data_IF_678859693206
#
_entry.id   IF_678859693206
#
_cell.length_a   1.000
_cell.length_b   1.000
_cell.length_c   1.000
_cell.angle_alpha   90.00
_cell.angle_beta   90.00
_cell.angle_gamma   90.00
#
_symmetry.space_group_name_H-M   'P 1'
#
loop_
_entity.id
_entity.type
_entity.pdbx_description
1 polymer ?
#
# COMPACT_ATOMS: atom_id res chain seq x y z
N UNK A 1 11.96 -5.47 0.01
CA UNK A 1 12.35 -4.39 0.92
C UNK A 1 13.62 -4.30 2.01
N UNK A 2 14.58 -3.60 1.94
CA UNK A 2 15.62 -3.46 2.76
C UNK A 2 16.35 -2.01 3.19
N UNK A 3 17.43 -2.20 4.14
CA UNK A 3 18.11 -1.27 4.14
C UNK A 3 19.56 -1.94 4.35
N UNK A 4 20.55 -1.28 3.52
CA UNK A 4 21.97 -1.57 3.70
C UNK A 4 23.22 -1.09 3.35
N UNK A 5 24.18 -1.18 3.29
CA UNK A 5 25.65 -0.26 2.84
C UNK A 5 25.68 -1.00 1.46
N UNK A 6 26.09 -0.25 0.61
CA UNK A 6 26.56 -0.95 -0.53
C UNK A 6 28.34 -1.52 -0.48
N UNK A 7 28.80 -2.49 -0.58
CA UNK A 7 29.91 -3.14 -0.26
C UNK A 7 30.74 -3.42 -1.71
N UNK A 8 29.72 -4.05 -3.47
CA UNK A 8 30.73 -4.39 -4.03
C UNK A 8 29.17 -3.21 -5.36
N UNK A 9 29.70 -2.68 -6.55
CA UNK A 9 28.74 -2.61 -7.15
C UNK A 9 29.57 -3.21 -8.68
N UNK A 10 27.89 -3.62 -9.55
CA UNK A 10 28.09 -4.00 -11.18
C UNK A 10 28.97 -2.81 -11.69
N UNK A 11 29.30 -3.04 -12.95
CA UNK A 11 30.65 -2.34 -13.62
C UNK A 11 29.15 -1.38 -14.75
N UNK A 12 28.02 -1.63 -14.72
CA UNK A 12 26.57 -1.27 -15.27
C UNK A 12 26.35 0.25 -14.08
N UNK A 13 26.75 0.68 -12.83
CA UNK A 13 25.89 0.93 -12.08
C UNK A 13 26.86 2.04 -12.04
N UNK A 14 26.16 3.02 -11.68
CA UNK A 14 26.60 4.65 -11.69
C UNK A 14 26.25 5.68 -10.89
N UNK A 15 25.04 5.09 -10.52
CA UNK A 15 24.32 5.85 -9.44
C UNK A 15 24.58 5.25 -8.12
N UNK A 16 25.71 4.33 -7.63
CA UNK A 16 25.77 3.37 -6.23
C UNK A 16 27.79 3.71 -6.23
N UNK A 17 28.03 3.49 -5.04
CA UNK A 17 29.82 3.26 -4.84
C UNK A 17 29.14 2.54 -3.66
N UNK A 18 30.79 1.60 -3.40
CA UNK A 18 31.41 1.17 -2.32
C UNK A 18 30.80 1.94 -1.13
N UNK A 19 30.37 1.73 0.46
CA UNK A 19 29.95 2.45 0.90
C UNK A 19 28.92 3.01 1.25
N UNK A 20 27.96 3.69 0.02
CA UNK A 20 26.54 4.59 0.04
C UNK A 20 25.53 3.29 0.96
N UNK A 21 24.84 3.93 1.68
CA UNK A 21 23.40 3.84 2.10
C UNK A 21 22.97 3.39 1.28
N UNK A 22 21.82 2.45 1.55
CA UNK A 22 20.98 2.49 0.37
C UNK A 22 19.74 1.81 0.59
N UNK A 23 18.36 1.84 0.33
CA UNK A 23 17.10 1.14 0.37
C UNK A 23 17.02 0.97 -0.58
N UNK A 24 16.22 -0.58 -0.46
CA UNK A 24 15.93 -1.84 -1.50
C UNK A 24 14.37 -1.87 -2.08
N UNK A 25 14.35 -2.04 -2.68
CA UNK A 25 12.80 -1.73 -3.30
C UNK A 25 12.71 -2.91 -4.44
N UNK A 26 11.06 -3.01 -5.07
CA UNK A 26 11.18 -4.08 -6.09
C UNK A 26 10.70 -3.29 -6.87
N UNK A 27 10.78 -2.03 -7.22
CA UNK A 27 10.30 -0.90 -8.04
C UNK A 27 11.23 -0.57 -8.82
N UNK A 28 11.66 -0.71 -10.51
CA UNK A 28 12.65 -0.39 -10.41
C UNK A 28 12.61 1.45 -10.73
N UNK A 29 13.55 1.95 -10.06
CA UNK A 29 14.36 3.28 -9.75
C UNK A 29 14.16 4.01 -11.48
N UNK A 30 14.19 3.22 -12.87
CA UNK A 30 13.86 3.88 -13.94
C UNK A 30 13.38 2.94 -14.34
N UNK A 31 11.60 2.76 -14.87
CA UNK A 31 11.21 2.26 -15.97
C UNK A 31 11.65 2.16 -17.22
N UNK A 32 12.44 1.13 -17.49
CA UNK A 32 12.40 1.40 -19.56
C UNK A 32 11.28 1.40 -20.45
N UNK A 33 10.85 2.18 -21.08
CA UNK A 33 9.56 2.65 -21.56
C UNK A 33 8.37 1.98 -20.99
N UNK A 34 8.50 2.30 -19.87
CA UNK A 34 7.28 2.09 -18.99
C UNK A 34 6.51 0.63 -18.73
N UNK A 35 7.62 -0.01 -19.09
CA UNK A 35 7.51 -1.39 -18.53
C UNK A 35 8.26 -1.87 -17.28
N UNK A 36 7.63 -2.49 -16.61
CA UNK A 36 8.07 -3.26 -15.64
C UNK A 36 9.00 -4.17 -16.19
N UNK A 37 10.45 -4.44 -16.10
CA UNK A 37 11.68 -5.22 -16.52
C UNK A 37 11.84 -6.19 -15.15
N UNK A 38 11.39 -7.24 -15.23
CA UNK A 38 12.36 -7.86 -13.95
C UNK A 38 13.68 -8.13 -14.13
N UNK A 39 14.74 -7.56 -13.91
CA UNK A 39 15.79 -7.94 -13.64
C UNK A 39 15.63 -9.27 -14.60
N UNK A 40 17.22 -9.96 -15.04
CA UNK A 40 17.54 -11.34 -15.68
C UNK A 40 17.51 -12.21 -14.46
N UNK A 41 16.85 -13.24 -14.67
CA UNK A 41 17.07 -13.93 -13.50
C UNK A 41 18.42 -14.72 -13.95
N UNK A 42 19.71 -14.35 -12.73
CA UNK A 42 20.90 -14.70 -12.94
C UNK A 42 21.57 -15.19 -11.72
N UNK A 43 21.09 -14.78 -10.94
CA UNK A 43 21.19 -15.48 -9.63
C UNK A 43 21.42 -17.01 -9.23
N UNK A 44 22.27 -17.38 -9.00
CA UNK A 44 22.21 -19.13 -8.44
C UNK A 44 22.38 -19.27 -7.21
N UNK A 45 22.02 -20.04 -6.36
CA UNK A 45 22.40 -20.19 -5.01
C UNK A 45 23.24 -21.95 -4.87
N UNK A 46 24.05 -22.35 -5.00
CA UNK A 46 24.09 -23.65 -5.03
C UNK A 46 24.40 -24.26 -6.32
N UNK A 47 24.59 -23.61 -7.26
CA UNK A 47 24.36 -24.25 -8.96
C UNK A 47 22.80 -23.84 -9.26
N UNK A 48 22.04 -23.98 -8.52
CA UNK A 48 20.44 -24.06 -8.48
C UNK A 48 20.39 -22.26 -8.73
N UNK A 49 19.47 -22.29 -10.11
CA UNK A 49 18.84 -21.03 -10.52
C UNK A 49 17.74 -20.46 -9.15
N UNK A 50 18.21 -18.98 -8.70
CA UNK A 50 17.19 -18.60 -7.75
C UNK A 50 15.53 -17.90 -8.49
N UNK A 51 14.81 -18.46 -8.16
CA UNK A 51 13.64 -17.89 -8.18
C UNK A 51 13.20 -16.56 -8.16
N UNK A 52 13.03 -15.34 -8.73
CA UNK A 52 12.94 -14.06 -8.13
C UNK A 52 13.98 -12.92 -8.31
N UNK A 53 13.34 -11.87 -7.87
CA UNK A 53 14.91 -10.92 -8.03
C UNK A 53 15.01 -9.74 -7.02
N UNK A 54 14.71 -10.36 -5.77
CA UNK A 54 15.18 -9.47 -4.76
C UNK A 54 15.07 -10.37 -3.04
N UNK A 55 16.12 -10.33 -2.69
CA UNK A 55 16.15 -11.02 -1.31
C UNK A 55 16.99 -10.04 -0.33
N UNK A 56 16.16 -10.01 0.70
CA UNK A 56 16.78 -8.87 2.01
C UNK A 56 16.30 -9.43 3.42
N UNK A 57 16.29 -10.59 3.12
CA UNK A 57 16.12 -11.63 4.76
C UNK A 57 18.07 -12.15 4.93
N UNK A 58 18.68 -11.53 4.86
CA UNK A 58 20.21 -12.03 4.46
C UNK A 58 21.50 -11.31 5.57
N UNK A 59 22.13 -11.01 5.73
CA UNK A 59 23.50 -10.71 6.27
C UNK A 59 24.13 -9.74 5.15
N UNK A 60 24.13 -10.57 4.04
CA UNK A 60 24.18 -9.86 2.27
C UNK A 60 23.24 -10.28 1.26
N UNK A 61 23.22 -9.36 0.51
CA UNK A 61 22.00 -9.46 -0.50
C UNK A 61 22.56 -8.63 -1.59
N UNK A 62 22.52 -9.76 -2.80
CA UNK A 62 22.38 -9.45 -4.60
C UNK A 62 21.72 -8.58 -4.71
N UNK A 63 21.74 -7.61 -5.00
CA UNK A 63 19.97 -6.45 -6.17
C UNK A 63 20.51 -6.64 -6.96
N UNK A 64 19.32 -5.97 -7.92
CA UNK A 64 19.98 -5.70 -9.01
C UNK A 64 19.82 -3.51 -8.47
N UNK A 65 20.68 -3.08 -9.52
CA UNK A 65 20.95 -1.57 -9.12
C UNK A 65 19.78 -0.73 -9.46
N UNK A 66 18.89 -1.07 -10.13
CA UNK A 66 17.88 -0.62 -10.18
C UNK A 66 16.16 -0.12 -9.65
N UNK A 67 16.85 -1.43 -8.01
CA UNK A 67 15.78 -1.66 -7.40
C UNK A 67 16.91 -0.93 -5.86
N UNK A 68 17.79 -0.48 -5.99
CA UNK A 68 18.63 0.23 -4.88
C UNK A 68 18.75 1.86 -5.05
N UNK A 69 18.17 2.23 -3.99
CA UNK A 69 18.39 3.87 -4.16
C UNK A 69 18.97 4.49 -3.12
N UNK A 70 20.25 5.26 -3.40
CA UNK A 70 20.79 5.68 -2.52
C UNK A 70 19.93 6.67 -1.22
N UNK A 71 20.31 6.69 -0.29
CA UNK A 71 19.82 7.43 0.95
C UNK A 71 21.04 7.92 1.71
N UNK A 72 21.02 9.36 2.29
CA UNK A 72 21.52 9.93 3.37
C UNK A 72 22.32 8.71 4.65
N UNK A 73 23.77 9.11 4.86
CA UNK A 73 24.16 8.17 5.47
C UNK A 73 23.61 7.89 6.94
N UNK A 74 22.94 9.34 7.49
CA UNK A 74 22.16 9.19 8.69
C UNK A 74 21.20 8.89 8.71
N UNK A 75 20.12 8.01 7.47
CA UNK A 75 18.88 7.56 7.20
C UNK A 75 18.60 6.89 8.27
N UNK A 76 17.82 7.06 9.39
CA UNK A 76 17.64 5.81 10.23
C UNK A 76 17.30 4.52 9.79
N UNK A 77 18.06 3.67 9.87
CA UNK A 77 18.23 2.12 9.10
C UNK A 77 16.70 1.56 9.42
N UNK A 78 16.71 1.46 11.11
CA UNK A 78 15.35 0.94 11.06
C UNK A 78 14.06 1.36 10.19
N UNK A 79 13.61 2.82 9.87
CA UNK A 79 13.06 3.61 9.46
C UNK A 79 12.99 3.28 7.94
N UNK A 80 14.28 3.51 7.66
CA UNK A 80 14.88 3.08 6.01
C UNK A 80 14.31 1.86 5.71
N UNK A 81 14.71 0.73 6.36
CA UNK A 81 14.16 -0.33 5.53
C UNK A 81 12.89 -0.80 5.66
N UNK A 82 11.47 -0.37 5.63
CA UNK A 82 10.33 -0.58 5.22
C UNK A 82 9.95 0.88 4.22
N UNK A 83 10.64 1.37 3.75
CA UNK A 83 10.16 2.55 2.93
C UNK A 83 9.95 1.94 1.32
N UNK A 84 10.58 0.72 1.12
CA UNK A 84 11.04 0.61 -0.29
C UNK A 84 9.70 -0.19 -0.79
N UNK A 85 9.14 -0.64 0.44
CA UNK A 85 7.70 -1.22 -0.16
C UNK A 85 6.59 -0.97 0.44
N UNK A 86 6.21 -1.50 2.00
CA UNK A 86 4.83 -0.72 3.01
C UNK A 86 4.82 0.34 2.92
N UNK A 87 5.75 1.33 3.32
CA UNK A 87 5.55 2.92 2.92
C UNK A 87 4.85 3.58 1.59
N UNK A 88 6.22 2.59 0.81
CA UNK A 88 5.64 3.19 -0.50
C UNK A 88 4.31 2.86 -1.08
N UNK A 89 4.21 2.08 -0.94
CA UNK A 89 2.98 1.08 -0.86
C UNK A 89 1.50 2.06 -0.73
N UNK A 90 2.13 1.92 0.72
CA UNK A 90 0.62 2.61 1.56
C UNK A 90 0.07 4.07 1.18
N UNK A 91 1.30 4.81 1.30
CA UNK A 91 1.60 6.38 0.90
C UNK A 91 0.97 6.62 -0.60
N UNK A 92 1.70 5.64 -1.09
CA UNK A 92 1.34 5.69 -2.64
C UNK A 92 0.03 6.10 -3.16
N UNK A 93 -0.87 4.43 -2.46
CA UNK A 93 -2.02 4.59 -3.02
C UNK A 93 -2.59 5.61 -2.53
N UNK A 94 -2.35 6.48 -1.38
CA UNK A 94 -3.46 7.98 -0.73
C UNK A 94 -3.20 9.09 -2.03
N UNK A 95 -1.82 8.85 -2.40
CA UNK A 95 -1.76 10.51 -2.34
C UNK A 95 -1.53 10.22 -4.44
N UNK A 96 -1.02 9.10 -4.87
CA UNK A 96 -0.86 9.51 -6.56
C UNK A 96 -2.14 8.45 -6.76
N UNK A 97 -3.00 7.20 -5.94
CA UNK A 97 -3.85 6.57 -7.03
C UNK A 97 -5.50 7.43 -6.53
N UNK A 98 -5.69 7.18 -4.98
CA UNK A 98 -6.63 8.07 -5.03
C UNK A 98 -6.61 9.44 -4.60
N UNK A 99 -6.01 10.37 -4.81
CA UNK A 99 -5.33 11.33 -4.83
C UNK A 99 -6.32 12.28 -3.54
N UNK A 100 -6.48 11.69 -2.44
CA UNK A 100 -7.26 11.64 -1.13
C UNK A 100 -6.70 13.64 -0.56
N UNK A 101 -8.04 14.45 -0.79
CA UNK A 101 -7.90 16.00 0.09
C UNK A 101 -8.29 15.88 1.36
N UNK A 102 -8.24 17.04 1.69
CA UNK A 102 -8.25 17.13 3.34
C UNK A 102 -9.66 17.45 3.26
N UNK A 103 -10.46 16.39 4.73
CA UNK A 103 -11.46 16.37 4.77
C UNK A 103 -12.35 15.37 4.17
N UNK A 104 -11.89 14.95 3.03
CA UNK A 104 -12.56 13.61 2.28
C UNK A 104 -11.83 12.19 3.42
N UNK A 105 -13.17 11.14 3.18
CA UNK A 105 -13.06 10.08 4.27
C UNK A 105 -12.62 9.00 3.86
N UNK A 106 -11.74 8.36 4.35
CA UNK A 106 -10.76 6.74 4.23
C UNK A 106 -11.59 5.63 5.40
N UNK A 107 -11.65 4.73 4.82
CA UNK A 107 -11.15 3.80 5.51
C UNK A 107 -10.40 2.70 4.64
N UNK A 108 -9.71 1.96 5.92
CA UNK A 108 -8.22 1.28 5.64
C UNK A 108 -8.69 -0.24 6.15
N UNK A 109 -8.77 -1.16 5.32
CA UNK A 109 -8.91 -2.46 5.35
C UNK A 109 -7.85 -3.22 5.55
N UNK A 110 -7.46 -3.86 7.04
CA UNK A 110 -6.61 -4.21 7.10
C UNK A 110 -5.02 -3.20 7.62
N UNK A 111 -4.45 -3.46 8.97
CA UNK A 111 -3.55 -2.51 9.90
C UNK A 111 -2.31 -2.79 9.61
N UNK A 112 -1.92 -3.55 8.59
CA UNK A 112 -0.54 -4.01 8.91
C UNK A 112 0.64 -3.05 8.55
N UNK A 113 1.56 -3.32 8.05
CA UNK A 113 2.76 -2.30 7.56
C UNK A 113 1.90 -1.32 6.28
N UNK A 114 1.73 -1.66 5.23
CA UNK A 114 1.10 -0.97 3.91
C UNK A 114 -0.09 -0.27 4.94
N UNK A 115 -1.29 -0.83 5.37
CA UNK A 115 -2.38 -0.09 5.90
C UNK A 115 -2.06 0.70 7.00
N UNK A 116 -1.01 0.79 7.90
CA UNK A 116 -0.63 1.94 8.73
C UNK A 116 -0.09 2.77 8.04
N UNK A 117 1.12 3.07 7.02
CA UNK A 117 1.51 3.74 5.97
C UNK A 117 0.28 4.20 5.39
N UNK A 118 -1.16 3.74 4.77
CA UNK A 118 -1.70 4.55 4.22
C UNK A 118 -2.69 5.28 4.78
N UNK A 119 -2.92 4.71 6.60
CA UNK A 119 -3.82 5.73 7.38
C UNK A 119 -3.00 6.93 8.02
N UNK A 120 -1.68 6.41 8.18
CA UNK A 120 -0.86 7.74 8.25
C UNK A 120 -0.57 8.88 7.35
N UNK A 121 -0.60 8.72 5.84
CA UNK A 121 -0.30 9.37 5.08
C UNK A 121 -1.87 10.00 4.72
N UNK A 122 -3.13 9.20 4.92
CA UNK A 122 -4.65 10.20 4.93
C UNK A 122 -4.49 11.41 6.40
N UNK A 123 -3.52 10.93 7.30
CA UNK A 123 -3.53 12.05 8.41
C UNK A 123 -2.69 13.03 8.24
N UNK A 124 -1.65 12.77 7.65
CA UNK A 124 -0.54 13.74 6.73
C UNK A 124 -1.38 15.05 5.76
N UNK A 125 -2.27 13.97 5.30
CA UNK A 125 -3.18 14.99 4.01
C UNK A 125 -4.47 15.51 5.23
N UNK A 126 -4.93 15.57 6.04
CA UNK A 126 -5.89 16.40 6.58
C UNK A 126 -7.23 15.43 6.65
N UNK A 127 -7.17 14.19 6.09
CA UNK A 127 -9.07 13.66 5.63
C UNK A 127 -9.13 13.20 6.86
N UNK A 128 -10.56 13.16 7.08
CA UNK A 128 -11.89 12.82 8.08
C UNK A 128 -12.98 12.43 7.59
N UNK A 129 -13.74 11.50 8.32
CA UNK A 129 -13.01 10.48 9.16
C UNK A 129 -11.83 9.39 8.69
N UNK A 130 -10.99 8.98 9.30
CA UNK A 130 -10.01 8.25 9.00
C UNK A 130 -10.22 6.85 10.02
N UNK A 131 -11.22 5.71 9.07
CA UNK A 131 -11.70 4.14 10.14
C UNK A 131 -10.39 3.16 9.10
N UNK A 132 -9.76 2.81 10.71
CA UNK A 132 -8.94 1.37 10.64
C UNK A 132 -10.06 0.31 10.85
N UNK A 133 -9.81 -0.55 9.47
CA UNK A 133 -10.58 -2.13 9.91
C UNK A 133 -9.32 -3.10 10.27
N UNK A 134 -9.84 -3.65 11.15
CA UNK A 134 -8.98 -4.99 11.59
C UNK A 134 -9.63 -6.01 12.20
N UNK A 135 -9.35 -7.38 12.80
CA UNK A 135 -9.73 -8.53 13.36
C UNK A 135 -9.19 -8.07 14.85
N UNK A 136 -8.08 -7.30 14.84
CA UNK A 136 -7.35 -7.44 16.40
C UNK A 136 -7.12 -6.23 16.58
N UNK A 137 -7.83 -6.01 18.16
CA UNK A 137 -7.83 -4.86 18.95
C UNK A 137 -6.98 -4.01 19.06
N UNK A 138 -5.93 -4.77 19.25
CA UNK A 138 -4.31 -4.23 19.90
C UNK A 138 -3.95 -3.85 18.64
N UNK A 139 -3.87 -4.42 17.30
CA UNK A 139 -3.13 -3.23 16.12
C UNK A 139 -4.27 -2.00 15.82
N UNK A 140 -5.87 -2.49 16.22
CA UNK A 140 -6.40 -1.06 15.66
C UNK A 140 -6.26 0.09 17.14
N UNK A 141 -5.97 -0.31 18.15
CA UNK A 141 -5.57 0.35 19.14
C UNK A 141 -4.37 1.63 18.75
N UNK A 142 -3.53 0.55 18.06
CA UNK A 142 -1.99 1.15 17.77
C UNK A 142 -2.23 2.47 15.89
N UNK A 143 -2.97 1.64 16.10
CA UNK A 143 -3.52 2.44 14.42
C UNK A 143 -3.41 3.99 14.78
N UNK A 144 -4.48 4.29 15.85
CA UNK A 144 -5.05 5.77 16.43
C UNK A 144 -3.56 6.23 16.45
N UNK A 145 -2.27 5.96 16.99
CA UNK A 145 -1.48 6.66 17.11
C UNK A 145 -0.87 6.83 15.57
N UNK A 146 -1.18 6.73 14.38
CA UNK A 146 -1.18 6.43 13.18
C UNK A 146 -1.71 7.58 12.89
N UNK A 147 -2.87 8.12 13.29
CA UNK A 147 -3.63 8.81 12.69
C UNK A 147 -5.56 8.43 12.62
N UNK A 148 -5.43 7.24 12.86
CA UNK A 148 -6.81 6.24 12.68
C UNK A 148 -8.02 7.57 13.79
N UNK A 149 -8.68 7.74 13.44
CA UNK A 149 -9.72 8.76 13.89
C UNK A 149 -11.20 7.84 14.47
N UNK A 150 -11.49 6.67 14.07
CA UNK A 150 -12.18 5.78 14.00
C UNK A 150 -11.06 4.17 13.89
N UNK A 151 -12.13 3.07 14.90
CA UNK A 151 -11.55 1.88 14.74
C UNK A 151 -12.85 0.74 14.25
N UNK A 152 -12.90 -0.01 13.65
CA UNK A 152 -13.80 -1.39 12.98
C UNK A 152 -13.20 -2.23 13.69
N UNK A 153 -13.68 -3.48 14.62
CA UNK A 153 -13.23 -4.85 15.07
C UNK A 153 -14.18 -5.49 14.02
N UNK A 154 -13.49 -6.28 12.77
CA UNK A 154 -14.81 -6.61 11.83
C UNK A 154 -14.85 -8.49 12.38
N UNK A 155 -14.06 -8.33 13.09
CA UNK A 155 -14.33 -9.87 13.86
C UNK A 155 -15.71 -9.55 14.94
N UNK A 156 -16.19 -8.49 15.16
CA UNK A 156 -17.41 -8.28 16.02
C UNK A 156 -18.33 -7.64 15.57
N UNK A 157 -18.15 -7.77 14.41
CA UNK A 157 -19.60 -6.38 13.68
C UNK A 157 -19.13 -6.44 12.17
N UNK A 158 -19.90 -6.40 11.11
CA UNK A 158 -19.54 -6.30 9.99
C UNK A 158 -19.59 -4.82 9.38
N UNK A 159 -18.54 -5.09 8.45
CA UNK A 159 -17.46 -3.69 8.63
C UNK A 159 -18.75 -2.59 7.68
N UNK A 160 -19.07 -2.93 6.67
CA UNK A 160 -20.11 -2.34 5.78
C UNK A 160 -20.92 -1.86 6.49
N UNK A 161 -21.52 -2.40 7.11
CA UNK A 161 -22.83 -1.97 8.21
C UNK A 161 -22.34 -1.03 9.16
N UNK A 162 -21.59 -1.27 10.09
CA UNK A 162 -20.86 -0.48 10.87
C UNK A 162 -20.09 1.37 10.25
N UNK A 163 -19.46 0.91 9.05
CA UNK A 163 -18.80 2.32 8.35
C UNK A 163 -20.04 3.00 7.73
N UNK A 164 -20.55 2.43 6.72
CA UNK A 164 -21.93 3.07 6.25
C UNK A 164 -22.78 3.95 7.54
N UNK A 165 -23.41 3.60 8.41
CA UNK A 165 -23.69 3.79 9.89
C UNK A 165 -22.75 5.41 10.11
N UNK A 166 -21.79 4.69 10.52
CA UNK A 166 -20.52 5.90 11.09
C UNK A 166 -20.49 6.99 10.08
N UNK A 167 -20.82 6.88 9.00
CA UNK A 167 -20.17 7.64 7.76
C UNK A 167 -22.05 8.56 7.61
N UNK A 168 -23.09 7.99 7.85
CA UNK A 168 -24.08 8.50 7.37
C UNK A 168 -24.29 8.03 5.54
N UNK A 169 -23.46 6.98 5.31
CA UNK A 169 -23.68 6.84 3.89
C UNK A 169 -22.03 6.36 2.75
N UNK A 170 -21.55 6.33 3.50
CA UNK A 170 -20.06 5.60 3.17
C UNK A 170 -19.11 6.60 3.10
N UNK A 171 -17.74 5.89 2.76
CA UNK A 171 -16.04 6.77 2.79
C UNK A 171 -15.97 7.53 0.94
N UNK A 172 -15.35 8.35 1.03
CA UNK A 172 -14.58 8.33 -0.31
C UNK A 172 -14.12 7.78 -0.92
N UNK A 173 -12.93 7.14 -0.16
CA UNK A 173 -12.11 6.43 -0.68
C UNK A 173 -12.30 5.07 0.51
N UNK A 174 -11.73 3.86 -0.01
CA UNK A 174 -11.72 2.65 0.70
C UNK A 174 -10.66 1.62 0.29
N UNK A 175 -9.29 1.46 1.03
CA UNK A 175 -8.33 0.71 0.61
C UNK A 175 -8.69 -0.71 1.20
N UNK A 176 -8.01 -1.62 0.44
CA UNK A 176 -7.92 -2.89 1.08
C UNK A 176 -6.10 -3.28 0.97
N UNK A 177 -5.68 -3.20 1.68
CA UNK A 177 -4.05 -3.26 2.19
C UNK A 177 -4.09 -4.73 2.94
N UNK A 178 -5.04 -5.60 2.82
CA UNK A 178 -5.06 -7.35 3.27
C UNK A 178 -5.23 -8.17 1.75
N UNK A 179 -6.16 -8.05 0.74
CA UNK A 179 -5.90 -9.03 -0.52
C UNK A 179 -7.09 -10.49 -0.39
N UNK A 180 -7.49 -10.10 1.09
CA UNK A 180 -8.44 -11.57 0.72
C UNK A 180 -9.72 -11.27 -0.12
N UNK A 181 -10.24 -12.24 -0.79
CA UNK A 181 -11.72 -12.16 -1.16
C UNK A 181 -12.62 -11.23 -0.74
N UNK A 182 -13.03 -11.84 0.85
CA UNK A 182 -14.43 -11.14 1.58
C UNK A 182 -13.46 -9.58 1.87
N UNK A 183 -12.33 -9.19 1.82
CA UNK A 183 -11.97 -7.74 1.94
C UNK A 183 -12.13 -7.02 0.86
N UNK A 184 -11.93 -7.25 -0.27
CA UNK A 184 -11.90 -6.92 -1.58
C UNK A 184 -13.61 -6.67 -2.14
N UNK A 185 -14.32 -7.68 -1.49
CA UNK A 185 -15.79 -7.17 -1.92
C UNK A 185 -16.22 -6.64 -1.04
N UNK A 186 -15.93 -6.21 0.10
CA UNK A 186 -16.29 -5.18 1.26
C UNK A 186 -16.00 -3.76 1.03
N UNK A 187 -14.63 -3.67 0.21
CA UNK A 187 -14.44 -1.93 0.01
C UNK A 187 -15.06 -1.11 -1.03
N UNK A 188 -15.76 -1.60 -2.19
CA UNK A 188 -16.86 -1.26 -2.99
C UNK A 188 -17.85 -0.93 -2.12
N UNK A 189 -18.47 -2.13 -1.36
CA UNK A 189 -19.86 -1.01 -1.19
C UNK A 189 -20.34 -0.07 0.17
N UNK A 190 -18.81 -0.03 0.84
CA UNK A 190 -18.44 0.89 1.82
C UNK A 190 -18.18 2.24 1.62
N UNK A 191 -17.70 2.71 0.10
CA UNK A 191 -17.86 3.79 -0.66
C UNK A 191 -19.32 4.79 -0.47
N UNK A 192 -18.81 5.65 -0.80
CA UNK A 192 -20.22 6.70 -0.88
C UNK A 192 -21.21 6.42 -2.07
N UNK A 193 -22.44 6.86 -2.36
CA UNK A 193 -23.48 6.54 -3.65
C UNK A 193 -22.91 8.28 -4.41
N UNK A 194 -22.56 7.86 -5.45
CA UNK A 194 -22.56 9.22 -6.27
C UNK A 194 -24.11 10.03 -6.96
N UNK A 195 -24.38 10.87 -7.18
CA UNK A 195 -25.84 11.13 -7.58
C UNK A 195 -25.69 11.49 -9.08
N UNK A 196 -26.92 12.16 -8.92
CA UNK A 196 -27.61 12.54 -10.06
C UNK A 196 -26.48 13.69 -11.09
N UNK A 197 -25.74 13.79 -11.84
CA UNK A 197 -25.10 14.74 -12.57
C UNK A 197 -23.74 14.54 -12.96
N UNK A 198 -22.75 14.70 -13.77
CA UNK A 198 -21.28 14.35 -14.17
C UNK A 198 -20.46 14.92 -13.04
N UNK A 199 -20.80 15.41 -12.19
CA UNK A 199 -19.71 16.50 -11.10
C UNK A 199 -19.82 15.21 -9.81
N UNK A 200 -21.13 14.56 -9.61
CA UNK A 200 -21.25 14.01 -8.03
C UNK A 200 -21.07 12.60 -8.59
N UNK A 201 -19.61 12.08 -8.67
CA UNK A 201 -18.92 10.28 -8.89
C UNK A 201 -19.17 9.89 -7.34
N UNK A 202 -19.31 8.36 -7.46
CA UNK A 202 -18.90 8.39 -6.27
C UNK A 202 -18.26 7.88 -5.32
N UNK A 203 -17.88 7.28 -4.61
CA UNK A 203 -16.27 6.84 -3.79
C UNK A 203 -15.81 6.04 -4.20
N UNK A 204 -14.38 5.97 -4.08
CA UNK A 204 -13.24 4.85 -4.91
C UNK A 204 -12.83 3.83 -3.83
N UNK A 205 -12.62 2.37 -4.49
CA UNK A 205 -11.99 1.02 -4.06
C UNK A 205 -10.73 1.39 -4.50
N UNK A 206 -9.69 0.78 -3.77
CA UNK A 206 -8.36 1.08 -4.12
C UNK A 206 -7.92 -0.29 -3.76
N UNK A 207 -7.54 -1.27 -4.44
CA UNK A 207 -7.05 -2.76 -4.16
C UNK A 207 -5.69 -2.46 -3.74
N UNK A 208 -4.74 -3.07 -2.84
CA UNK A 208 -3.19 -2.80 -2.53
C UNK A 208 -2.77 -4.08 -2.06
N UNK A 209 -3.43 -4.90 -0.90
CA UNK A 209 -3.37 -6.09 -0.67
C UNK A 209 -3.38 -7.08 -2.10
N UNK A 210 -2.56 -8.21 -2.07
CA UNK A 210 -1.99 -9.04 -3.59
C UNK A 210 -3.58 -9.87 -3.08
N UNK A 211 -4.42 -9.53 -4.44
CA UNK A 211 -5.47 -10.23 -4.46
C UNK A 211 -5.65 -11.68 -5.04
N UNK A 212 -6.71 -12.46 -4.29
CA UNK A 212 -6.97 -14.05 -4.70
C UNK A 212 -7.14 -14.01 -6.53
N UNK A 213 -7.56 -14.84 -7.25
CA UNK A 213 -8.02 -14.81 -8.35
C UNK A 213 -9.30 -14.47 -8.83
N UNK A 214 -10.14 -14.06 -7.98
CA UNK A 214 -11.60 -14.36 -8.20
C UNK A 214 -12.03 -13.26 -7.33
N UNK A 215 -13.27 -12.30 -7.21
CA UNK A 215 -13.54 -11.72 -6.46
C UNK A 215 -14.98 -11.29 -7.42
N UNK A 216 -16.39 -11.48 -6.61
CA UNK A 216 -17.22 -11.01 -6.65
C UNK A 216 -18.21 -9.74 -6.31
N UNK A 217 -18.27 -8.81 -7.92
CA UNK A 217 -19.18 -7.34 -7.91
C UNK A 217 -19.94 -7.73 -8.37
N UNK A 218 -21.13 -6.77 -7.69
CA UNK A 218 -22.42 -6.47 -8.06
C UNK A 218 -22.45 -4.96 -9.40
N UNK A 219 -22.27 -5.21 -10.52
CA UNK A 219 -22.32 -4.18 -11.46
C UNK A 219 -23.19 -2.66 -11.15
N UNK A 220 -24.34 -3.01 -10.39
CA UNK A 220 -25.01 -1.67 -9.69
C UNK A 220 -24.32 -0.81 -9.25
N UNK A 221 -23.09 -1.46 -8.69
CA UNK A 221 -22.14 -0.24 -7.49
C UNK A 221 -21.68 0.58 -9.22
N UNK A 222 -21.33 0.20 -10.33
CA UNK A 222 -20.53 1.18 -11.31
C UNK A 222 -22.09 2.20 -11.88
N UNK A 223 -23.18 1.38 -11.94
CA UNK A 223 -24.16 2.07 -12.93
C UNK A 223 -25.09 3.30 -12.03
N UNK A 224 -25.81 2.01 -10.63
CA UNK A 224 -26.49 3.25 -9.87
C UNK A 224 -25.99 4.29 -8.97
N UNK A 225 -24.56 3.91 -8.63
CA UNK A 225 -23.76 4.43 -7.34
C UNK A 225 -22.59 5.20 -8.03
N UNK A 226 -22.46 4.91 -9.42
CA UNK A 226 -21.43 5.50 -9.97
C UNK A 226 -19.85 5.43 -8.69
N UNK A 227 -19.71 4.47 -8.02
CA UNK A 227 -18.49 4.13 -7.42
C UNK A 227 -17.01 3.92 -8.89
N UNK A 228 -16.29 3.71 -8.07
CA UNK A 228 -14.78 3.66 -8.72
C UNK A 228 -14.14 2.47 -7.81
N UNK A 229 -13.28 1.59 -8.97
CA UNK A 229 -12.74 0.53 -8.18
C UNK A 229 -11.30 0.51 -9.07
#
# INVERSE_FOLDING_TARGET
>A
EGFGVVTQVGSNVDHLKEGDAAIVTWVPREPINGRWNAPPAGATWQEEPLAGSTYTWGEDAIVWGGYAVKVDDDSPRDLASIVGCAVLTGAGAVTHTAKVRPEESVAVFGVGGVGMSAIQMASVLQAYPIIAVDLDDAKLEFAKEFGATHTVNASKVDPVEAIIEMTGGGVDYAFDAIGLRITNEQILPVTRSGGSGAENIGGMAVLIGMPGPEMTIWPGHFMFHQRQY
#
